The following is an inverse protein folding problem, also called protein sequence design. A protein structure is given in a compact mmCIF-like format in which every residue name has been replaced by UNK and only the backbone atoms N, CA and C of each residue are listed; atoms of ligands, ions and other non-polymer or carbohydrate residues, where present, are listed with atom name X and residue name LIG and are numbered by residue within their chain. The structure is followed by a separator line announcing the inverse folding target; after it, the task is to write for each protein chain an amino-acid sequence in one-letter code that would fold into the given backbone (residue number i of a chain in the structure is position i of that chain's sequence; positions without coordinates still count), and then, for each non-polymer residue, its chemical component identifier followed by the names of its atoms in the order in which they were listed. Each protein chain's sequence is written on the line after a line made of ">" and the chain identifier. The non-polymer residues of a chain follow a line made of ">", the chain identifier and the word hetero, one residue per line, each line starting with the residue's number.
data_IF_311849531929
#
_entry.id   IF_311849531929
#
_cell.length_a   1.000
_cell.length_b   1.000
_cell.length_c   1.000
_cell.angle_alpha   90.00
_cell.angle_beta   90.00
_cell.angle_gamma   90.00
#
_symmetry.space_group_name_H-M   'P 1'
#
loop_
_entity.id
_entity.type
_entity.pdbx_description
1 polymer ?
#
# COMPACT_ATOMS: atom_id res chain seq x y z
N UNK A 1 -37.24 -46.50 -6.49
CA UNK A 1 -35.70 -46.95 -5.71
C UNK A 1 -34.90 -46.96 -6.84
N UNK A 2 -33.90 -47.69 -7.56
CA UNK A 2 -32.43 -47.74 -8.36
C UNK A 2 -32.62 -46.27 -9.03
N UNK A 3 -33.78 -46.25 -9.53
CA UNK A 3 -33.59 -44.99 -10.60
C UNK A 3 -33.63 -43.73 -10.05
N UNK A 4 -34.48 -43.48 -9.08
CA UNK A 4 -34.61 -42.37 -7.82
C UNK A 4 -33.02 -41.81 -7.55
N UNK A 5 -32.65 -42.85 -7.19
CA UNK A 5 -31.07 -42.80 -6.50
C UNK A 5 -30.18 -42.13 -7.33
N UNK A 6 -30.07 -42.81 -8.39
CA UNK A 6 -29.42 -42.33 -9.75
C UNK A 6 -29.74 -41.12 -10.41
N UNK A 7 -31.07 -40.49 -10.09
CA UNK A 7 -31.27 -39.19 -10.56
C UNK A 7 -30.56 -38.09 -9.70
N UNK A 8 -30.74 -38.38 -8.47
CA UNK A 8 -30.38 -37.76 -7.18
C UNK A 8 -28.72 -37.32 -7.48
N UNK A 9 -28.33 -38.58 -7.33
CA UNK A 9 -26.63 -38.50 -7.02
C UNK A 9 -26.20 -37.52 -8.44
N UNK A 10 -26.84 -37.53 -9.95
CA UNK A 10 -26.57 -36.68 -10.78
C UNK A 10 -26.83 -35.17 -10.50
N UNK A 11 -28.22 -34.75 -10.31
CA UNK A 11 -28.41 -34.05 -9.57
C UNK A 11 -27.38 -32.65 -8.49
N UNK A 12 -26.72 -34.10 -7.56
CA UNK A 12 -25.48 -33.48 -6.43
C UNK A 12 -24.36 -33.11 -7.63
N UNK A 13 -24.29 -34.12 -8.73
CA UNK A 13 -23.22 -33.93 -9.07
C UNK A 13 -22.93 -32.65 -9.82
N UNK A 14 -24.08 -32.52 -10.61
CA UNK A 14 -24.50 -31.15 -11.11
C UNK A 14 -24.22 -29.56 -10.26
N UNK A 15 -24.55 -30.09 -9.08
CA UNK A 15 -24.70 -28.71 -8.23
C UNK A 15 -22.74 -28.40 -7.59
N UNK A 16 -22.65 -29.80 -7.33
CA UNK A 16 -21.29 -29.78 -7.11
C UNK A 16 -20.15 -29.03 -8.16
N UNK A 17 -20.13 -29.44 -9.70
CA UNK A 17 -19.78 -28.93 -10.57
C UNK A 17 -20.17 -27.60 -10.65
N UNK A 18 -21.50 -27.00 -10.76
CA UNK A 18 -21.97 -25.64 -10.72
C UNK A 18 -20.83 -24.46 -9.39
N UNK A 19 -20.89 -25.60 -8.70
CA UNK A 19 -20.29 -25.12 -7.20
C UNK A 19 -18.46 -24.48 -7.72
N UNK A 20 -18.24 -25.68 -8.20
CA UNK A 20 -16.86 -25.69 -8.68
C UNK A 20 -16.13 -24.46 -9.67
N UNK A 21 -17.21 -24.41 -10.69
CA UNK A 21 -17.09 -24.04 -11.87
C UNK A 21 -17.32 -22.08 -11.44
N UNK A 22 -17.95 -22.13 -10.67
CA UNK A 22 -18.42 -20.58 -10.10
C UNK A 22 -17.31 -19.90 -8.98
N UNK A 23 -16.02 -21.21 -8.72
CA UNK A 23 -15.11 -19.82 -7.79
C UNK A 23 -13.90 -20.52 -8.12
N UNK A 24 -13.49 -20.59 -9.78
CA UNK A 24 -11.89 -20.19 -10.74
C UNK A 24 -12.15 -19.09 -11.24
N UNK A 25 -13.25 -18.01 -11.51
CA UNK A 25 -12.91 -17.11 -12.44
C UNK A 25 -12.56 -15.93 -12.01
N UNK A 26 -12.93 -15.31 -10.39
CA UNK A 26 -12.57 -14.38 -10.03
C UNK A 26 -10.91 -14.78 -9.37
N UNK A 27 -10.52 -15.47 -9.27
CA UNK A 27 -9.45 -15.92 -8.70
C UNK A 27 -7.68 -15.30 -9.48
N UNK A 28 -8.26 -15.44 -10.82
CA UNK A 28 -7.11 -15.65 -11.59
C UNK A 28 -6.95 -14.31 -12.51
N UNK A 29 -7.81 -13.20 -12.32
CA UNK A 29 -7.73 -12.19 -12.34
C UNK A 29 -7.09 -11.36 -11.56
N UNK A 30 -7.51 -11.77 -10.13
CA UNK A 30 -7.16 -11.15 -8.89
C UNK A 30 -5.29 -11.19 -8.97
N UNK A 31 -5.03 -12.43 -9.37
CA UNK A 31 -3.57 -13.03 -9.55
C UNK A 31 -2.80 -12.47 -10.64
N UNK A 32 -3.26 -11.48 -11.67
CA UNK A 32 -2.67 -11.10 -12.58
C UNK A 32 -2.68 -9.69 -12.09
N UNK A 33 -3.95 -9.03 -11.84
CA UNK A 33 -4.05 -7.81 -11.27
C UNK A 33 -2.74 -7.49 -10.08
N UNK A 34 -2.48 -8.37 -9.06
CA UNK A 34 -1.48 -8.15 -8.05
C UNK A 34 -0.01 -8.08 -8.92
N UNK A 35 0.17 -9.06 -9.61
CA UNK A 35 1.16 -8.90 -10.58
C UNK A 35 2.16 -7.86 -11.68
N UNK A 36 0.48 -7.21 -11.90
CA UNK A 36 0.67 -5.62 -12.90
C UNK A 36 0.98 -4.85 -11.81
N UNK A 37 0.60 -4.57 -10.63
CA UNK A 37 0.63 -3.67 -9.72
C UNK A 37 1.96 -3.57 -9.11
N UNK A 38 2.46 -4.93 -8.52
CA UNK A 38 3.90 -5.49 -8.81
C UNK A 38 4.68 -4.70 -9.44
N UNK A 39 4.42 -5.18 -10.36
CA UNK A 39 5.31 -4.43 -11.74
C UNK A 39 5.50 -3.12 -12.09
N UNK A 40 4.60 -2.69 -12.10
CA UNK A 40 3.76 -1.03 -12.06
C UNK A 40 4.89 -0.48 -11.02
N UNK A 41 4.84 -0.57 -10.11
CA UNK A 41 5.55 -0.10 -8.77
C UNK A 41 6.69 -0.28 -8.65
N UNK A 42 7.33 -1.26 -9.19
CA UNK A 42 8.84 -1.46 -9.32
C UNK A 42 9.63 -0.46 -10.16
N UNK A 43 8.71 -0.42 -11.66
CA UNK A 43 8.92 0.41 -12.82
C UNK A 43 9.26 1.51 -12.06
N UNK A 44 7.58 1.72 -11.19
CA UNK A 44 7.87 3.49 -11.17
C UNK A 44 8.95 3.47 -10.25
N UNK A 45 9.24 3.25 -9.12
CA UNK A 45 9.84 2.65 -7.97
C UNK A 45 11.66 2.96 -8.59
N UNK A 46 12.19 2.23 -9.76
CA UNK A 46 13.12 2.42 -9.94
C UNK A 46 13.50 3.18 -10.77
N UNK A 47 12.62 4.20 -11.20
CA UNK A 47 12.52 5.37 -12.07
C UNK A 47 12.95 6.55 -11.05
N UNK A 48 12.30 6.38 -10.26
CA UNK A 48 12.49 7.62 -9.07
C UNK A 48 13.87 7.15 -8.75
N UNK A 49 14.60 5.87 -8.54
CA UNK A 49 16.36 5.70 -7.87
C UNK A 49 17.22 6.25 -9.13
N UNK A 50 16.51 6.01 -10.36
CA UNK A 50 17.63 6.68 -11.22
C UNK A 50 17.75 7.41 -12.03
N UNK A 51 16.57 8.28 -11.87
CA UNK A 51 16.28 9.59 -12.41
C UNK A 51 16.93 11.09 -11.34
N UNK A 52 17.15 10.07 -10.36
CA UNK A 52 18.39 11.23 -9.32
C UNK A 52 19.07 10.72 -8.58
N UNK A 53 20.00 10.83 -9.81
CA UNK A 53 21.22 10.35 -9.03
C UNK A 53 22.73 10.48 -9.35
N UNK A 54 23.59 11.71 -9.15
CA UNK A 54 25.21 11.15 -9.34
C UNK A 54 25.90 10.20 -8.47
N UNK A 55 25.19 9.62 -7.19
CA UNK A 55 25.34 8.98 -6.08
C UNK A 55 25.37 7.25 -6.44
N UNK A 56 25.07 7.22 -7.80
CA UNK A 56 25.29 5.29 -7.79
C UNK A 56 25.47 4.64 -6.86
N UNK A 57 26.46 4.48 -5.58
CA UNK A 57 27.22 3.97 -4.96
C UNK A 57 26.10 3.72 -3.44
N UNK A 58 24.93 3.77 -3.65
CA UNK A 58 23.87 4.06 -2.50
C UNK A 58 22.56 2.42 -2.90
N UNK A 59 22.87 2.22 -4.43
CA UNK A 59 21.75 1.56 -5.09
C UNK A 59 21.24 0.31 -4.10
N UNK A 60 21.65 -0.17 -3.15
CA UNK A 60 20.75 -0.74 -2.46
C UNK A 60 19.95 -0.31 -0.80
N UNK A 61 20.33 0.41 -0.68
CA UNK A 61 19.68 1.43 0.25
C UNK A 61 18.62 1.91 -0.48
N UNK A 62 18.45 2.78 -1.32
CA UNK A 62 17.17 3.44 -2.72
C UNK A 62 16.21 1.70 -2.93
N UNK A 63 16.94 0.66 -3.35
CA UNK A 63 15.73 -0.30 -3.29
C UNK A 63 15.00 -0.89 -2.44
N UNK A 64 15.81 -1.11 -0.83
CA UNK A 64 14.97 -0.95 0.03
C UNK A 64 14.59 0.11 1.13
N UNK A 65 14.36 1.03 0.99
CA UNK A 65 13.99 2.25 1.56
C UNK A 65 12.98 2.38 2.44
N UNK A 66 12.16 1.43 2.00
CA UNK A 66 10.42 1.35 2.71
C UNK A 66 10.73 0.30 3.69
N UNK A 67 11.33 -1.28 3.50
CA UNK A 67 12.03 -1.84 4.56
C UNK A 67 12.39 -0.99 5.85
N UNK A 68 13.49 -0.62 4.83
CA UNK A 68 14.44 0.14 5.93
C UNK A 68 13.72 1.25 7.00
N UNK A 69 12.69 2.05 6.39
CA UNK A 69 11.64 2.92 7.27
C UNK A 69 10.88 1.64 7.88
N UNK A 70 10.07 0.73 7.49
CA UNK A 70 9.17 0.05 8.70
C UNK A 70 10.59 -0.87 9.64
N UNK A 71 11.74 -1.32 9.42
CA UNK A 71 12.36 -1.86 10.27
C UNK A 71 12.53 -0.64 12.03
N UNK A 72 13.04 0.61 11.03
CA UNK A 72 13.25 1.82 12.40
C UNK A 72 11.66 1.74 13.04
N UNK A 73 10.93 1.65 12.32
CA UNK A 73 9.34 2.41 13.03
C UNK A 73 9.49 1.00 14.02
N UNK A 74 9.57 -0.31 13.93
CA UNK A 74 9.70 -1.07 14.60
C UNK A 74 10.90 -0.95 15.74
N UNK A 75 12.05 -0.73 15.46
CA UNK A 75 12.86 -0.23 16.33
C UNK A 75 12.57 0.31 17.62
N UNK A 76 12.37 1.51 16.87
CA UNK A 76 11.87 2.59 18.05
C UNK A 76 10.29 2.57 18.90
N UNK A 77 9.80 1.40 18.26
CA UNK A 77 8.81 0.45 19.01
C UNK A 77 7.29 1.78 18.68
N UNK A 78 7.31 2.02 17.51
CA UNK A 78 5.77 2.33 17.47
C UNK A 78 5.39 1.98 16.10
N UNK A 79 5.98 0.89 15.58
CA UNK A 79 5.33 -0.44 14.61
C UNK A 79 5.56 -1.73 15.31
N UNK A 80 4.29 -2.41 16.23
CA UNK A 80 4.21 -3.64 16.77
C UNK A 80 4.14 -4.49 16.17
N UNK A 81 3.62 -4.87 15.03
CA UNK A 81 3.54 -5.75 14.44
C UNK A 81 2.77 -5.49 12.77
N UNK A 82 3.78 -6.07 12.12
CA UNK A 82 3.26 -6.18 10.60
C UNK A 82 2.08 -7.06 9.73
N UNK A 83 1.07 -5.97 10.31
CA UNK A 83 -0.01 -6.42 9.94
C UNK A 83 -1.15 -5.34 9.86
N UNK A 84 -2.29 -5.58 9.48
CA UNK A 84 -3.39 -4.40 9.70
C UNK A 84 -3.30 -3.73 10.95
N UNK A 85 -3.54 -4.56 12.08
CA UNK A 85 -3.63 -3.35 13.42
C UNK A 85 -2.26 -2.62 13.93
N UNK A 86 -1.39 -3.49 13.65
CA UNK A 86 -0.15 -2.31 13.88
C UNK A 86 -0.07 -1.33 12.99
N UNK A 87 -0.45 -1.44 11.57
CA UNK A 87 -0.80 -0.37 10.83
C UNK A 87 -1.87 0.72 11.13
N UNK A 88 -2.95 0.26 11.77
CA UNK A 88 -4.04 1.21 12.48
C UNK A 88 -3.62 1.95 13.14
N UNK A 89 -2.69 0.78 14.11
CA UNK A 89 -2.32 1.77 15.47
C UNK A 89 -1.47 2.36 14.74
N UNK A 90 -0.06 2.43 14.23
CA UNK A 90 0.84 3.44 13.88
C UNK A 90 -0.11 4.65 13.24
N UNK A 91 -0.70 4.62 12.08
CA UNK A 91 -1.49 5.95 12.03
C UNK A 91 -2.68 6.78 12.61
N UNK A 92 -2.73 5.88 13.65
CA UNK A 92 -3.16 6.57 14.97
C UNK A 92 -2.35 7.20 15.67
N UNK A 93 -1.21 6.89 16.10
CA UNK A 93 0.09 7.54 17.04
C UNK A 93 0.33 8.33 15.90
N UNK A 94 0.39 8.77 14.46
CA UNK A 94 0.99 9.51 13.74
C UNK A 94 -0.27 10.79 13.53
N UNK A 95 -1.44 10.27 13.87
CA UNK A 95 -2.74 11.26 13.13
C UNK A 95 -2.20 12.40 14.92
N UNK A 96 -1.86 11.63 16.09
CA UNK A 96 -1.92 11.93 17.24
C UNK A 96 -0.66 13.10 18.02
N UNK A 97 0.28 13.12 16.85
CA UNK A 97 1.69 13.33 16.99
C UNK A 97 2.44 12.76 17.97
N UNK A 98 1.67 11.35 18.36
CA UNK A 98 2.61 10.42 19.13
C UNK A 98 4.02 9.62 18.74
N UNK A 99 4.39 10.20 17.39
CA UNK A 99 5.51 9.64 17.02
C UNK A 99 6.54 10.63 16.92
N UNK A 100 7.70 10.82 17.15
CA UNK A 100 8.66 12.11 17.10
C UNK A 100 9.14 12.36 16.32
N UNK A 101 9.26 13.21 15.88
CA UNK A 101 9.66 14.46 14.64
C UNK A 101 10.52 13.95 13.92
N UNK A 102 12.22 13.46 15.56
CA UNK A 102 13.70 13.81 15.13
C UNK A 102 13.35 11.96 14.62
N UNK A 103 12.74 11.48 14.16
CA UNK A 103 12.62 10.02 13.37
C UNK A 103 13.09 10.71 11.95
N UNK A 104 12.36 11.19 11.31
CA UNK A 104 13.29 11.47 10.15
C UNK A 104 14.53 12.04 10.01
N UNK A 105 15.04 13.01 10.88
CA UNK A 105 16.48 13.11 10.81
C UNK A 105 17.26 12.18 11.64
N UNK A 106 16.85 11.17 11.99
CA UNK A 106 17.53 10.30 12.62
C UNK A 106 17.65 8.99 11.54
N UNK A 107 16.74 8.98 10.69
CA UNK A 107 16.82 8.37 9.14
C UNK A 107 17.73 8.58 8.53
N UNK A 108 17.37 9.86 8.37
CA UNK A 108 18.18 10.59 7.34
C UNK A 108 19.88 10.27 7.25
N UNK A 109 20.31 10.64 8.72
CA UNK A 109 21.50 9.97 10.01
C UNK A 109 21.68 8.92 9.64
N UNK A 110 21.23 8.12 9.52
CA UNK A 110 21.61 6.43 9.65
C UNK A 110 22.04 5.87 7.95
N UNK A 111 21.05 6.83 6.86
CA UNK A 111 21.04 6.54 5.54
C UNK A 111 22.71 7.01 4.76
N UNK A 112 22.72 8.39 5.65
CA UNK A 112 23.81 9.30 4.95
C UNK A 112 23.48 10.09 3.93
N UNK A 113 22.12 10.25 3.73
CA UNK A 113 21.44 10.61 2.71
C UNK A 113 20.36 11.08 2.46
N UNK A 114 19.66 12.08 2.18
CA UNK A 114 17.95 12.71 2.15
C UNK A 114 17.28 11.47 1.29
N UNK A 115 16.27 10.76 2.14
CA UNK A 115 15.28 10.13 1.05
C UNK A 115 14.10 10.40 0.86
N UNK A 116 13.70 11.43 1.50
CA UNK A 116 12.33 12.39 0.67
C UNK A 116 11.74 12.26 -0.53
N UNK A 117 12.95 12.25 -1.54
CA UNK A 117 12.37 11.87 -3.09
C UNK A 117 11.87 10.31 -3.26
N UNK A 118 12.14 9.15 -2.49
CA UNK A 118 11.86 7.84 -2.43
C UNK A 118 10.59 7.36 -1.72
N UNK A 119 9.85 8.35 -1.13
CA UNK A 119 8.62 8.36 -0.74
C UNK A 119 7.52 9.21 -1.27
N UNK A 120 6.93 9.13 -2.28
CA UNK A 120 6.33 9.38 -3.31
C UNK A 120 4.87 9.02 -3.40
N UNK A 121 3.77 9.25 -2.46
CA UNK A 121 2.15 8.44 -2.76
C UNK A 121 1.61 8.42 -3.73
N UNK A 122 1.82 9.10 -4.77
CA UNK A 122 1.28 8.91 -6.27
C UNK A 122 2.19 8.27 -6.78
N UNK A 123 3.30 7.86 -6.44
CA UNK A 123 4.18 6.65 -7.48
C UNK A 123 3.44 5.38 -7.36
N UNK A 124 2.49 5.31 -6.27
CA UNK A 124 1.95 4.02 -5.69
C UNK A 124 0.42 4.06 -5.68
N UNK A 125 -0.01 4.98 -5.96
CA UNK A 125 -1.47 5.54 -6.53
C UNK A 125 -1.60 5.20 -8.07
N UNK A 126 -1.31 5.71 -8.38
CA UNK A 126 -1.50 5.51 -10.30
C UNK A 126 -1.16 4.12 -10.62
N UNK A 127 -0.56 3.53 -9.98
CA UNK A 127 -0.54 1.45 -10.20
C UNK A 127 -2.09 1.39 -10.30
N UNK A 128 -2.64 1.63 -9.37
CA UNK A 128 -4.44 1.04 -9.18
C UNK A 128 -5.15 1.67 -10.34
N UNK A 129 -4.94 3.09 -10.34
CA UNK A 129 -5.58 3.81 -11.81
C UNK A 129 -5.14 2.82 -12.96
N UNK A 130 -3.99 2.80 -13.05
CA UNK A 130 -3.48 1.92 -14.45
C UNK A 130 -4.31 0.19 -14.45
N UNK A 131 -4.10 -0.62 -13.55
CA UNK A 131 -4.66 -1.57 -14.08
C UNK A 131 -5.93 -1.74 -13.86
N UNK A 132 -6.50 -0.88 -13.24
CA UNK A 132 -8.01 -0.52 -13.36
C UNK A 132 -8.58 0.21 -14.50
N UNK A 133 -8.27 1.20 -14.80
CA UNK A 133 -8.48 2.26 -16.06
C UNK A 133 -7.98 1.59 -17.15
N UNK A 134 -6.60 1.29 -17.34
CA UNK A 134 -6.41 1.38 -18.64
C UNK A 134 -5.53 -0.17 -19.34
N UNK A 135 -5.95 -1.08 -18.06
CA UNK A 135 -5.86 -2.21 -18.76
C UNK A 135 -7.11 -2.93 -17.87
N UNK A 136 -7.99 -2.55 -17.55
CA UNK A 136 -9.07 -3.06 -17.71
C UNK A 136 -9.75 -4.34 -17.09
N UNK A 137 -8.32 -5.00 -16.02
CA UNK A 137 -8.56 -6.39 -15.45
C UNK A 137 -8.91 -6.52 -14.01
N UNK A 138 -9.54 -4.99 -13.62
CA UNK A 138 -9.84 -5.00 -12.08
C UNK A 138 -11.27 -4.33 -12.11
N UNK A 139 -12.52 -5.58 -11.47
CA UNK A 139 -13.98 -4.88 -12.06
C UNK A 139 -14.09 -4.40 -10.51
N UNK A 140 -15.44 -3.26 -10.12
CA UNK A 140 -16.11 -3.28 -8.73
C UNK A 140 -15.65 -3.81 -7.64
N UNK A 141 -15.98 -5.03 -7.78
CA UNK A 141 -15.90 -6.19 -6.85
C UNK A 141 -14.46 -6.54 -6.44
N UNK A 142 -13.96 -6.16 -7.19
CA UNK A 142 -12.37 -6.14 -6.59
C UNK A 142 -12.15 -5.61 -5.48
N UNK A 143 -11.06 -5.99 -4.55
CA UNK A 143 -10.71 -5.14 -3.49
C UNK A 143 -9.50 -4.29 -4.14
N UNK A 144 -8.86 -4.48 -4.91
CA UNK A 144 -7.83 -3.29 -6.03
C UNK A 144 -8.96 -2.48 -5.73
N UNK A 145 -10.09 -2.46 -7.04
CA UNK A 145 -10.78 -1.30 -7.00
C UNK A 145 -11.30 -0.09 -6.06
N UNK A 146 -12.21 -1.27 -4.87
CA UNK A 146 -12.55 -0.96 -3.63
C UNK A 146 -11.29 0.22 -2.57
N UNK A 147 -9.74 -0.49 -3.17
CA UNK A 147 -8.80 0.31 -2.26
C UNK A 147 -8.89 1.46 -2.56
N UNK A 148 -8.42 1.34 -3.81
CA UNK A 148 -8.42 3.25 -4.83
C UNK A 148 -9.38 3.86 -4.72
N UNK A 149 -10.56 3.50 -4.46
CA UNK A 149 -11.78 4.31 -4.44
C UNK A 149 -11.66 4.81 -2.93
N UNK A 150 -11.99 4.16 -2.01
CA UNK A 150 -11.40 4.50 -0.32
C UNK A 150 -10.24 5.43 -0.50
N UNK A 151 -9.10 4.80 -0.63
CA UNK A 151 -8.04 5.65 -0.56
C UNK A 151 -8.05 7.05 -1.13
N UNK A 152 -8.73 7.07 -2.68
CA UNK A 152 -9.38 8.67 -3.42
C UNK A 152 -9.76 9.33 -2.60
N UNK A 153 -10.75 8.79 -1.72
CA UNK A 153 -11.48 10.13 -0.46
C UNK A 153 -10.26 10.20 0.24
N UNK A 154 -9.72 9.56 1.29
CA UNK A 154 -8.62 10.36 1.72
C UNK A 154 -7.86 11.33 0.75
N UNK A 155 -7.44 10.77 -0.39
CA UNK A 155 -6.27 12.02 -0.79
C UNK A 155 -7.32 13.27 -0.83
N UNK A 156 -9.03 13.05 -1.80
CA UNK A 156 -9.72 14.28 -1.72
C UNK A 156 -10.13 15.76 -0.56
N UNK A 157 -10.25 14.62 0.65
CA UNK A 157 -10.75 15.38 2.01
C UNK A 157 -9.21 16.23 2.61
N UNK A 158 -8.17 15.55 2.52
CA UNK A 158 -6.84 15.89 3.30
C UNK A 158 -6.30 15.45 4.11
N UNK A 159 -5.02 15.17 4.13
CA UNK A 159 -3.95 14.93 5.57
C UNK A 159 -4.85 13.83 6.58
N UNK A 160 -3.65 13.05 7.10
CA UNK A 160 -3.75 12.36 8.13
C UNK A 160 -4.24 12.60 9.96
N UNK A 161 -4.33 14.03 9.79
CA UNK A 161 -4.74 14.63 10.99
C UNK A 161 -6.35 15.15 11.28
N UNK A 162 -7.04 14.93 9.97
CA UNK A 162 -8.46 15.43 9.89
C UNK A 162 -9.39 14.51 10.61
N UNK A 163 -10.59 14.43 11.14
CA UNK A 163 -11.30 14.04 11.82
C UNK A 163 -12.69 12.73 11.05
N UNK A 164 -11.33 12.31 10.18
CA UNK A 164 -12.18 11.29 8.98
C UNK A 164 -11.38 10.02 9.16
N UNK A 165 -11.88 8.56 8.81
CA UNK A 165 -11.61 7.47 8.62
C UNK A 165 -11.63 7.05 7.17
N UNK A 166 -11.53 7.76 6.40
CA UNK A 166 -11.22 7.14 4.99
C UNK A 166 -9.55 6.67 4.75
N UNK A 167 -8.80 6.97 5.50
CA UNK A 167 -7.47 6.13 5.70
C UNK A 167 -7.31 4.43 6.21
N UNK A 168 -8.51 4.82 7.17
CA UNK A 168 -8.55 3.41 7.80
C UNK A 168 -9.54 2.57 7.13
N UNK A 169 -10.20 2.92 6.61
CA UNK A 169 -11.46 2.31 5.79
C UNK A 169 -10.28 1.84 4.50
N UNK A 170 -9.60 2.39 4.07
CA UNK A 170 -8.71 1.86 2.84
C UNK A 170 -8.27 1.11 3.25
N UNK A 171 -7.35 1.08 4.51
CA UNK A 171 -6.67 -0.25 4.81
C UNK A 171 -7.08 -1.29 5.50
N UNK A 172 -8.93 -1.19 5.69
CA UNK A 172 -9.82 -2.39 5.84
C UNK A 172 -9.51 -3.20 4.35
N UNK A 173 -9.89 -2.68 3.81
CA UNK A 173 -10.47 -3.28 2.21
C UNK A 173 -9.35 -4.38 1.86
N UNK A 174 -8.13 -3.86 2.16
CA UNK A 174 -6.44 -5.05 1.49
C UNK A 174 -6.91 -6.02 2.26
N UNK A 175 -7.10 -7.43 1.60
CA UNK A 175 -6.77 -8.79 2.59
C UNK A 175 -5.27 -8.93 3.26
N UNK A 176 -6.15 -9.31 4.33
CA UNK A 176 -4.93 -9.44 5.32
C UNK A 176 -3.54 -10.17 4.52
N UNK A 177 -3.62 -11.50 3.85
CA UNK A 177 -2.77 -12.00 3.06
C UNK A 177 -2.13 -11.41 2.20
N UNK A 178 -2.95 -10.25 1.68
CA UNK A 178 -2.03 -9.33 0.76
C UNK A 178 -0.85 -8.27 1.56
N UNK A 179 -1.92 -7.89 2.62
CA UNK A 179 -0.78 -6.47 3.33
C UNK A 179 0.44 -7.21 3.66
N UNK A 180 0.43 -8.67 3.83
CA UNK A 180 1.52 -9.20 4.43
C UNK A 180 2.89 -8.80 3.35
N UNK A 181 2.72 -8.26 2.15
CA UNK A 181 3.65 -8.11 1.32
C UNK A 181 4.09 -6.86 1.27
N UNK A 182 4.87 -6.33 1.63
CA UNK A 182 5.48 -5.11 1.79
C UNK A 182 4.95 -4.13 0.21
N UNK A 183 4.53 -4.02 -1.05
CA UNK A 183 4.65 -3.37 -2.47
C UNK A 183 2.64 -2.74 -2.03
N UNK A 184 1.99 -3.53 -0.76
CA UNK A 184 1.09 -3.02 -0.25
C UNK A 184 0.88 -1.86 0.85
N UNK A 185 2.14 -1.76 1.55
CA UNK A 185 2.58 -1.53 2.57
C UNK A 185 3.48 0.02 2.28
N UNK A 186 3.86 -0.05 1.09
CA UNK A 186 4.58 0.99 0.72
C UNK A 186 3.84 2.39 0.35
N UNK A 187 2.62 2.44 0.42
CA UNK A 187 1.82 3.38 -0.06
C UNK A 187 1.48 4.07 1.80
N UNK A 188 1.06 3.40 2.52
CA UNK A 188 1.30 3.72 3.68
C UNK A 188 2.63 4.42 4.54
N UNK A 189 3.44 3.41 4.26
CA UNK A 189 4.99 3.83 4.53
C UNK A 189 5.37 5.07 4.09
N UNK A 190 5.08 5.81 2.50
CA UNK A 190 4.97 7.04 2.11
C UNK A 190 4.08 8.04 2.89
N UNK A 191 2.49 7.82 2.50
CA UNK A 191 2.32 8.68 3.94
C UNK A 191 2.63 9.13 5.23
N UNK A 192 2.59 7.98 5.96
CA UNK A 192 3.69 8.36 7.49
C UNK A 192 4.75 9.10 7.02
N UNK A 193 5.71 8.52 6.59
CA UNK A 193 7.26 9.23 6.09
C UNK A 193 6.77 10.59 6.07
N UNK A 194 5.74 11.31 4.86
CA UNK A 194 5.55 12.38 4.76
C UNK A 194 4.61 13.25 5.86
N UNK A 195 4.02 12.67 6.41
CA UNK A 195 3.09 13.32 7.80
C UNK A 195 4.40 13.74 8.87
N UNK A 196 5.37 12.86 9.01
CA UNK A 196 6.83 12.75 9.89
C UNK A 196 7.84 13.73 9.29
N UNK A 197 7.67 13.66 8.25
CA UNK A 197 8.52 14.91 7.74
C UNK A 197 8.12 16.23 8.03
N UNK A 198 9.00 16.92 8.77
CA UNK A 198 8.81 18.24 9.27
C UNK A 198 8.68 19.58 7.90
N UNK A 199 7.37 19.88 8.18
CA UNK A 199 7.49 21.01 6.61
C UNK A 199 8.29 22.14 7.08
N UNK A 200 8.95 22.34 6.38
CA UNK A 200 9.99 23.49 5.97
C UNK A 200 9.04 24.68 7.13
N UNK A 201 9.49 24.94 7.93
CA UNK A 201 9.36 25.93 8.87
C UNK A 201 9.39 27.49 7.58
N UNK A 202 8.17 28.06 7.39
CA UNK A 202 8.05 29.28 6.54
C UNK A 202 9.62 29.58 5.52
N UNK A 203 9.34 29.66 4.42
CA UNK A 203 10.69 30.45 4.02
C UNK A 203 10.81 32.08 4.70
N UNK A 204 12.23 31.54 5.19
CA UNK A 204 12.53 33.19 6.05
C UNK A 204 13.15 33.84 4.96
N UNK A 205 12.04 34.51 4.93
CA UNK A 205 12.10 35.95 4.08
C UNK A 205 13.34 36.31 4.55
N UNK A 206 14.64 36.86 4.35
CA UNK A 206 15.68 37.53 4.75
C UNK A 206 15.38 39.00 4.33
N UNK A 207 14.30 39.78 4.87
CA UNK A 207 14.17 40.75 4.86
C UNK A 207 15.89 41.67 5.30
N UNK A 208 16.61 41.99 3.92
CA UNK A 208 17.73 42.72 4.08
C UNK A 208 17.72 44.34 4.51
#
# INVERSE_FOLDING_TARGET
>A
IYRDVANNMKKLLFILILILISSCGSNKNTLVADKKFELCSDIRYERLISNFDPLARKSVYKRNIHSLFENLLIREGYLTEVNKAGYRDLLNKVRKNKVDLNLFEKFKTDLGFDPQILFATGSFTSCYTYIIENIGIVDEDCWQYKFRDTYWKFEAEGNLHQENDFIFDALKVIPEKKFQDINYRKLFLDLIFLELEPYPSEPIFRTN
#
